data_IF_614739618556
#
_entry.id   IF_614739618556
#
_cell.length_a   1.000
_cell.length_b   1.000
_cell.length_c   1.000
_cell.angle_alpha   90.00
_cell.angle_beta   90.00
_cell.angle_gamma   90.00
#
_symmetry.space_group_name_H-M   'P 1'
#
loop_
_entity.id
_entity.type
_entity.pdbx_description
1 polymer ?
#
# COMPACT_ATOMS: atom_id res chain seq x y z
N UNK A 1 -6.30 3.39 -12.24
CA UNK A 1 -5.38 2.92 -10.78
C UNK A 1 -5.23 1.66 -10.37
N UNK A 2 -4.72 0.85 -10.60
CA UNK A 2 -4.75 -0.83 -10.06
C UNK A 2 -4.54 -0.86 -9.04
N UNK A 3 -5.71 -1.18 -8.01
CA UNK A 3 -5.76 -1.39 -6.26
C UNK A 3 -5.69 -3.32 -6.45
N UNK A 4 -4.55 -4.00 -5.56
CA UNK A 4 -4.67 -5.18 -5.59
C UNK A 4 -4.67 -5.54 -4.08
N UNK A 5 -5.19 -6.73 -3.70
CA UNK A 5 -5.42 -6.71 -2.72
C UNK A 5 -5.52 -8.46 -2.13
N UNK A 6 -4.76 -8.75 -1.31
CA UNK A 6 -4.39 -10.41 -1.22
C UNK A 6 -4.81 -10.68 0.48
N UNK A 7 -5.43 -11.77 1.36
CA UNK A 7 -5.76 -11.63 2.18
C UNK A 7 -4.77 -12.51 3.11
N UNK A 8 -3.60 -13.24 2.49
CA UNK A 8 -2.14 -13.36 3.03
C UNK A 8 -0.64 -13.48 1.96
N UNK A 9 -0.23 -13.84 2.02
CA UNK A 9 1.49 -13.98 0.99
C UNK A 9 1.17 -14.93 0.12
N UNK A 10 0.25 -15.51 0.16
CA UNK A 10 -0.17 -16.61 -1.07
C UNK A 10 -0.28 -15.84 -2.50
N UNK A 11 -0.58 -14.69 -1.96
CA UNK A 11 -0.61 -13.36 -3.12
C UNK A 11 -1.63 -13.90 -4.22
N UNK A 12 -2.79 -14.26 -4.26
CA UNK A 12 -3.52 -14.52 -4.95
C UNK A 12 -4.41 -13.33 -5.62
N UNK A 13 -4.61 -11.93 -5.20
CA UNK A 13 -4.98 -11.01 -5.46
C UNK A 13 -3.83 -9.96 -5.91
N UNK A 14 -2.55 -10.58 -6.57
CA UNK A 14 -1.40 -10.25 -6.95
C UNK A 14 -1.30 -8.74 -6.41
N UNK A 15 -0.75 -8.54 -5.45
CA UNK A 15 -0.88 -7.04 -4.50
C UNK A 15 0.45 -6.92 -4.15
N UNK A 16 1.65 -7.40 -4.70
CA UNK A 16 3.33 -6.73 -5.33
C UNK A 16 3.04 -6.49 -6.65
N UNK A 17 2.18 -6.53 -7.36
CA UNK A 17 2.09 -6.07 -9.17
C UNK A 17 0.99 -5.03 -9.06
N UNK A 18 0.20 -4.75 -7.97
CA UNK A 18 -0.65 -3.23 -8.24
C UNK A 18 -0.36 -2.21 -7.89
N UNK A 19 -0.79 -1.26 -8.32
CA UNK A 19 -0.03 0.29 -7.64
C UNK A 19 -0.38 0.36 -6.58
N UNK A 20 -0.76 0.27 -5.93
CA UNK A 20 -1.57 -0.04 -4.43
C UNK A 20 -1.51 -1.55 -4.03
N UNK A 21 -0.58 -2.20 -3.75
CA UNK A 21 -0.87 -3.52 -3.05
C UNK A 21 -0.61 -3.81 -1.43
N UNK A 22 -2.06 -4.32 -1.57
CA UNK A 22 -2.30 -4.58 0.22
C UNK A 22 -2.36 -5.72 0.41
N UNK A 23 -1.40 -6.42 1.43
CA UNK A 23 -1.60 -7.83 2.42
C UNK A 23 -2.07 -7.33 3.26
N UNK A 24 -2.99 -8.83 3.83
CA UNK A 24 -3.56 -8.60 4.83
C UNK A 24 -2.45 -10.02 5.68
N UNK A 25 -2.21 -9.71 6.79
CA UNK A 25 -0.96 -9.93 8.08
C UNK A 25 -2.03 -10.06 9.07
N UNK A 26 -1.92 -11.57 9.81
CA UNK A 26 -2.45 -12.03 11.13
C UNK A 26 -1.63 -10.88 12.49
N UNK A 27 -1.70 -10.80 13.28
CA UNK A 27 -1.33 -10.23 14.50
C UNK A 27 -2.14 -10.35 15.83
N UNK A 28 -1.96 -11.60 16.08
CA UNK A 28 -2.35 -12.01 17.54
C UNK A 28 -3.95 -12.56 17.32
N UNK A 29 -4.73 -12.94 16.02
CA UNK A 29 -5.84 -12.84 15.62
C UNK A 29 -6.64 -11.46 15.58
N UNK A 30 -5.99 -10.72 15.28
CA UNK A 30 -6.14 -9.43 14.22
C UNK A 30 -5.85 -8.85 13.07
N UNK A 31 -6.91 -8.68 12.28
CA UNK A 31 -6.77 -8.30 10.80
C UNK A 31 -5.82 -7.07 10.66
N UNK A 32 -4.64 -7.36 10.05
CA UNK A 32 -3.56 -5.91 9.82
C UNK A 32 -3.14 -5.95 8.52
N UNK A 33 -3.16 -4.81 7.69
CA UNK A 33 -2.47 -4.43 6.54
C UNK A 33 -1.64 -3.93 6.29
N UNK A 34 -0.50 -4.57 5.45
CA UNK A 34 0.95 -3.82 4.94
C UNK A 34 0.58 -3.09 3.54
N UNK A 35 1.24 -2.03 3.22
CA UNK A 35 0.94 -1.22 2.20
C UNK A 35 2.10 -1.38 1.45
N UNK A 36 2.07 -1.85 -0.52
CA UNK A 36 3.33 -1.31 -0.82
C UNK A 36 1.97 -0.25 -1.97
N UNK A 37 3.23 0.42 -2.54
CA UNK A 37 3.24 1.57 -4.32
C UNK A 37 4.10 0.90 -4.95
N UNK A 38 3.74 1.29 -6.31
CA UNK A 38 4.90 1.45 -7.72
C UNK A 38 4.93 -0.28 -8.21
N UNK A 39 4.31 -1.04 -8.14
CA UNK A 39 4.04 -2.57 -8.89
C UNK A 39 2.96 -1.81 -9.80
N UNK A 40 3.41 -2.80 -10.98
CA UNK A 40 2.82 -2.90 -12.21
C UNK A 40 2.92 -4.02 -13.13
N UNK A 41 1.83 -4.21 -13.97
CA UNK A 41 2.48 -5.29 -14.63
C UNK A 41 2.45 -5.48 -15.79
N UNK A 42 3.71 -4.18 -16.17
CA UNK A 42 3.96 -3.79 -17.75
C UNK A 42 3.52 -3.85 -18.82
N UNK A 43 1.80 -4.12 -18.30
CA UNK A 43 1.69 -3.12 -19.30
C UNK A 43 0.81 -2.04 -19.45
N UNK A 44 1.01 -0.92 -18.51
CA UNK A 44 0.57 0.19 -18.46
C UNK A 44 1.05 1.04 -19.56
N UNK A 45 0.46 1.42 -20.45
CA UNK A 45 0.50 1.70 -21.66
C UNK A 45 1.87 3.44 -21.70
N UNK A 46 3.02 3.58 -20.59
CA UNK A 46 3.54 4.30 -20.39
C UNK A 46 5.12 4.08 -20.78
N UNK A 47 5.22 2.04 -21.21
CA UNK A 47 6.12 1.69 -22.05
C UNK A 47 7.00 0.89 -20.85
N UNK A 48 6.98 1.15 -19.84
CA UNK A 48 7.66 0.66 -18.18
C UNK A 48 7.51 -0.65 -18.24
N UNK A 49 8.53 -1.57 -18.03
CA UNK A 49 8.82 -2.81 -17.90
C UNK A 49 7.73 -3.27 -16.34
N UNK A 50 7.30 -4.16 -16.16
CA UNK A 50 6.82 -4.75 -14.97
C UNK A 50 7.58 -4.33 -13.74
N UNK A 51 7.15 -4.02 -12.65
CA UNK A 51 8.09 -3.93 -11.37
C UNK A 51 7.10 -4.18 -10.24
N UNK A 52 7.88 -4.36 -9.32
CA UNK A 52 6.94 -4.95 -7.81
C UNK A 52 7.10 -3.65 -7.47
N UNK A 53 5.66 -3.52 -6.46
CA UNK A 53 5.93 -2.69 -5.29
C UNK A 53 6.79 -2.63 -4.13
N UNK A 54 6.54 -1.68 -3.39
CA UNK A 54 7.62 -1.13 -2.31
C UNK A 54 6.95 -1.45 -1.17
N UNK A 55 7.16 -1.98 0.31
CA UNK A 55 6.17 -1.68 1.43
C UNK A 55 6.93 -0.20 1.85
N UNK A 56 5.89 0.48 1.95
CA UNK A 56 6.18 1.94 2.44
C UNK A 56 6.15 1.91 4.15
N UNK A 57 5.95 0.94 4.56
CA UNK A 57 6.24 0.84 6.41
C UNK A 57 5.30 -0.17 6.96
N UNK A 58 5.20 -0.20 8.02
CA UNK A 58 4.06 -0.96 9.43
C UNK A 58 3.26 -0.65 8.78
N UNK A 59 2.59 -2.39 8.89
CA UNK A 59 1.10 -2.59 8.59
C UNK A 59 0.02 -1.81 9.93
N UNK A 60 -0.77 -1.64 9.16
CA UNK A 60 -2.06 -0.50 10.06
C UNK A 60 -3.17 -1.62 10.19
N UNK A 61 -4.10 -1.13 11.27
CA UNK A 61 -5.61 -1.93 11.29
C UNK A 61 -6.27 -2.01 10.38
N UNK A 62 -7.34 -2.68 10.22
CA UNK A 62 -8.17 -2.92 9.14
C UNK A 62 -9.02 -1.51 8.75
N UNK A 63 -9.05 -0.60 10.16
CA UNK A 63 -10.26 0.33 10.39
C UNK A 63 -9.79 1.72 9.81
N UNK A 64 -8.00 1.53 9.85
CA UNK A 64 -7.01 2.67 9.62
C UNK A 64 -6.55 2.32 7.40
N UNK A 65 -7.07 1.30 7.16
CA UNK A 65 -6.82 1.06 5.68
C UNK A 65 -7.24 1.68 4.55
N UNK A 66 -8.71 2.15 4.94
CA UNK A 66 -9.28 3.49 4.20
C UNK A 66 -8.62 4.76 3.90
N UNK A 67 -8.37 5.24 5.15
CA UNK A 67 -7.63 6.69 5.41
C UNK A 67 -6.34 6.54 4.58
N UNK A 68 -5.48 5.58 4.88
CA UNK A 68 -4.21 5.03 4.60
C UNK A 68 -4.48 5.38 3.27
N UNK A 69 -5.05 5.09 2.27
CA UNK A 69 -5.17 4.96 0.64
C UNK A 69 -5.53 6.31 0.37
N UNK A 70 -6.27 6.49 1.49
CA UNK A 70 -6.80 8.49 0.74
C UNK A 70 -5.96 9.34 0.97
N UNK A 71 -4.59 9.00 2.13
CA UNK A 71 -3.49 9.61 1.76
C UNK A 71 -2.45 9.76 0.67
N UNK A 72 -2.36 8.52 0.51
CA UNK A 72 -1.80 8.33 -1.07
C UNK A 72 -2.12 9.03 -2.29
N UNK A 73 -3.83 9.32 -1.96
CA UNK A 73 -4.37 9.48 -3.09
C UNK A 73 -3.97 10.85 -3.12
N UNK A 74 -4.43 11.38 -2.00
CA UNK A 74 -3.68 13.12 -1.66
C UNK A 74 -2.34 13.35 -1.97
N UNK A 75 -1.44 12.62 -1.76
CA UNK A 75 -0.22 12.69 -2.24
C UNK A 75 0.11 12.56 -3.60
N UNK A 76 -0.75 11.85 -4.49
CA UNK A 76 -0.79 11.55 -5.60
C UNK A 76 -1.00 12.91 -6.24
N UNK A 77 -2.18 13.49 -6.06
CA UNK A 77 -3.01 14.56 -6.57
C UNK A 77 -2.64 15.71 -6.33
N UNK A 78 -1.66 16.02 -5.40
CA UNK A 78 -0.48 17.04 -4.87
C UNK A 78 0.41 17.19 -5.50
N UNK A 79 1.28 15.77 -6.33
CA UNK A 79 2.13 16.41 -7.09
C UNK A 79 1.81 15.69 -8.47
N UNK A 80 0.87 15.56 -8.87
CA UNK A 80 0.81 15.15 -10.19
C UNK A 80 0.46 16.21 -11.27
N UNK A 81 1.31 16.51 -11.95
CA UNK A 81 1.79 17.76 -13.19
C UNK A 81 0.90 18.01 -14.64
N UNK A 82 -0.22 16.66 -14.04
CA UNK A 82 -1.42 16.88 -14.82
C UNK A 82 -2.66 16.50 -14.88
N UNK A 83 -3.58 15.90 -15.16
CA UNK A 83 -4.96 14.75 -15.21
C UNK A 83 -4.24 14.12 -15.72
N UNK A 84 -3.59 14.33 -17.10
CA UNK A 84 -3.15 12.60 -17.80
C UNK A 84 -1.75 11.95 -17.23
N UNK A 85 -1.68 12.41 -16.25
CA UNK A 85 -0.20 11.73 -14.97
C UNK A 85 -1.30 11.22 -14.29
N UNK A 86 -0.44 9.59 -14.49
CA UNK A 86 -1.49 8.81 -13.77
C UNK A 86 -0.46 8.63 -12.17
N UNK A 87 -1.16 8.08 -11.20
CA UNK A 87 -0.46 7.10 -10.00
C UNK A 87 0.87 6.48 -10.30
N UNK A 88 0.71 5.39 -10.87
CA UNK A 88 1.77 5.03 -11.16
C UNK A 88 3.14 5.86 -11.78
N UNK A 89 2.89 6.14 -12.40
CA UNK A 89 3.80 7.55 -13.53
C UNK A 89 4.51 8.05 -12.31
N UNK A 90 3.47 9.26 -11.40
CA UNK A 90 4.14 10.19 -10.09
C UNK A 90 4.76 9.25 -9.07
N UNK A 91 4.09 8.04 -8.66
CA UNK A 91 5.48 7.31 -7.54
C UNK A 91 6.14 6.94 -8.44
N UNK A 92 6.72 6.32 -9.46
CA UNK A 92 7.89 6.01 -9.78
C UNK A 92 9.20 7.60 -10.54
N UNK A 93 8.30 8.40 -10.57
CA UNK A 93 8.98 9.77 -10.84
C UNK A 93 9.67 10.66 -9.49
N UNK A 94 8.60 10.75 -8.45
CA UNK A 94 9.30 11.12 -7.59
C UNK A 94 9.40 10.24 -6.06
N UNK A 95 9.35 8.67 -6.34
CA UNK A 95 9.36 7.94 -5.89
C UNK A 95 8.63 7.47 -4.56
N UNK A 96 8.94 6.69 -3.70
CA UNK A 96 7.74 6.24 -2.68
C UNK A 96 8.15 6.78 -0.93
N UNK A 97 9.28 8.16 -1.36
CA UNK A 97 9.36 8.51 0.00
C UNK A 97 8.79 9.45 0.59
N UNK A 98 7.81 10.24 -0.40
CA UNK A 98 7.04 11.71 -0.35
C UNK A 98 5.89 10.81 0.19
N UNK A 99 5.08 9.72 -0.49
CA UNK A 99 3.82 8.83 0.21
C UNK A 99 4.48 8.24 1.18
N UNK A 100 5.21 8.09 1.79
CA UNK A 100 5.55 7.43 3.11
C UNK A 100 5.32 8.45 3.89
N UNK A 101 6.48 9.76 3.99
CA UNK A 101 6.06 10.71 4.98
C UNK A 101 4.69 11.29 4.89
N UNK A 102 3.73 11.79 4.06
CA UNK A 102 2.21 12.23 4.07
C UNK A 102 1.72 10.95 4.86
N UNK A 103 1.75 9.88 4.50
CA UNK A 103 0.57 8.44 5.31
C UNK A 103 1.41 8.70 6.64
N UNK A 104 2.50 8.34 7.22
CA UNK A 104 3.22 8.29 8.35
C UNK A 104 3.51 9.70 9.19
N UNK A 105 3.30 10.45 8.58
CA UNK A 105 2.76 12.12 9.76
C UNK A 105 1.53 12.43 9.71
N UNK A 106 0.74 11.65 9.08
CA UNK A 106 -0.67 12.01 9.54
C UNK A 106 -1.63 10.77 10.18
N UNK A 107 -0.89 10.07 9.81
CA UNK A 107 -1.57 8.21 10.46
C UNK A 107 -0.65 7.99 10.97
N UNK A 108 -0.59 7.42 12.45
CA UNK A 108 0.12 6.61 13.36
C UNK A 108 -0.36 5.08 13.04
N UNK A 109 0.45 4.17 13.28
CA UNK A 109 0.31 2.71 12.87
C UNK A 109 -0.80 2.52 14.33
N UNK A 110 -2.09 2.11 14.69
CA UNK A 110 -1.94 1.52 16.23
C UNK A 110 -1.14 0.69 17.11
N UNK A 111 -0.75 0.30 17.94
CA UNK A 111 -0.13 -0.65 18.45
C UNK A 111 -0.71 -1.90 18.47
N UNK A 112 -0.52 -3.19 17.92
CA UNK A 112 -0.62 -4.55 17.83
C UNK A 112 -0.73 -4.44 19.46
N UNK A 113 -2.23 -5.38 19.89
CA UNK A 113 -2.77 -5.55 21.32
C UNK A 113 -1.61 -7.32 21.63
N UNK A 114 -1.00 -7.14 22.47
CA UNK A 114 -0.03 -8.10 22.99
C UNK A 114 -0.72 -8.69 24.29
N UNK A 115 -1.71 -8.46 24.68
CA UNK A 115 -2.08 -8.53 26.13
C UNK A 115 -3.07 -10.26 25.64
N UNK A 116 -3.10 -10.21 24.57
CA UNK A 116 -4.27 -11.71 24.23
C UNK A 116 -3.28 -12.53 24.45
N UNK A 117 -4.02 -14.40 24.76
CA UNK A 117 -2.96 -15.62 25.43
C UNK A 117 -2.90 -16.35 23.54
N UNK A 118 -2.14 -16.62 23.22
CA UNK A 118 -1.35 -17.00 22.45
C UNK A 118 -2.61 -17.92 22.00
N UNK A 119 -3.38 -18.00 20.94
CA UNK A 119 -4.45 -19.29 20.26
C UNK A 119 -3.70 -20.36 20.74
N UNK A 120 -4.25 -21.37 21.24
CA UNK A 120 -4.18 -22.56 21.21
C UNK A 120 -4.19 -23.73 20.47
N UNK A 121 -2.65 -23.94 19.85
CA UNK A 121 -2.25 -24.96 18.63
C UNK A 121 -3.05 -26.34 18.88
#
# INVERSE_FOLDING_TARGET
>A
IDLNISGCMNACGHHHVGHIGILGVDKNGEEWYQVEIGGNQGEVRSGRPASLGKVIGPSFARDQVPAVVDQLLQCYLEHRDSEAERFIDVVHRIGVQPFKERVYGNLDPKPANRDREPALA
#
